data_IF_946561091415
#
_entry.id   IF_946561091415
#
_cell.length_a   1.000
_cell.length_b   1.000
_cell.length_c   1.000
_cell.angle_alpha   90.00
_cell.angle_beta   90.00
_cell.angle_gamma   90.00
#
_symmetry.space_group_name_H-M   'P 1'
#
loop_
_entity.id
_entity.type
_entity.pdbx_description
1 polymer ?
#
# COMPACT_ATOMS: atom_id res chain seq x y z
N UNK A 1 -8.43 6.24 11.36
CA UNK A 1 -8.40 5.06 10.51
C UNK A 1 -9.59 4.94 9.84
N UNK A 2 -10.33 5.39 8.41
CA UNK A 2 -11.09 5.22 7.26
C UNK A 2 -11.23 3.86 6.35
N UNK A 3 -12.06 2.94 6.66
CA UNK A 3 -12.35 1.89 6.04
C UNK A 3 -13.27 1.88 4.92
N UNK A 4 -12.59 1.69 3.52
CA UNK A 4 -13.42 1.44 2.56
C UNK A 4 -14.27 0.24 2.90
N UNK A 5 -15.52 0.44 2.79
CA UNK A 5 -16.64 -1.05 3.20
C UNK A 5 -16.45 -1.45 2.05
N UNK A 6 -15.99 -2.93 1.81
CA UNK A 6 -15.50 -3.81 0.15
C UNK A 6 -14.29 -2.82 -0.28
N UNK A 7 -13.02 -3.50 -0.91
CA UNK A 7 -12.08 -3.21 -1.62
C UNK A 7 -12.90 -2.96 -3.18
N UNK A 8 -12.75 -1.82 -3.92
CA UNK A 8 -13.10 -1.65 -5.23
C UNK A 8 -11.92 -0.52 -5.67
N UNK A 9 -11.41 -0.84 -6.80
CA UNK A 9 -9.85 -0.25 -7.46
C UNK A 9 -10.59 0.88 -7.84
N UNK A 10 -11.85 1.24 -8.26
CA UNK A 10 -12.36 2.83 -8.47
C UNK A 10 -12.41 3.48 -6.94
N UNK A 11 -12.93 2.82 -6.21
CA UNK A 11 -13.09 3.64 -4.61
C UNK A 11 -11.92 3.78 -4.02
N UNK A 12 -11.26 3.43 -4.54
CA UNK A 12 -9.39 3.30 -3.84
C UNK A 12 -8.70 4.64 -4.55
N UNK A 13 -9.38 4.91 -5.19
CA UNK A 13 -8.42 6.04 -6.44
C UNK A 13 -9.23 7.14 -5.78
N UNK A 14 -10.67 7.37 -5.85
CA UNK A 14 -11.62 8.37 -5.81
C UNK A 14 -11.44 8.45 -4.18
N UNK A 15 -10.82 7.40 -3.28
CA UNK A 15 -10.60 7.67 -2.22
C UNK A 15 -8.88 8.69 -1.95
N UNK A 16 -8.33 8.11 -2.50
CA UNK A 16 -7.19 9.04 -2.31
C UNK A 16 -6.82 10.54 -2.78
N UNK A 17 -7.85 10.58 -4.13
CA UNK A 17 -7.63 11.60 -4.33
C UNK A 17 -8.75 12.87 -3.24
N UNK A 18 -10.01 12.25 -2.78
CA UNK A 18 -10.64 12.69 -2.01
C UNK A 18 -10.06 12.89 -0.45
N UNK A 19 -9.63 12.12 0.03
CA UNK A 19 -9.26 12.01 1.26
C UNK A 19 -7.69 12.40 1.41
N UNK A 20 -6.92 12.33 0.78
CA UNK A 20 -5.45 12.95 0.35
C UNK A 20 -4.48 12.48 1.57
N UNK A 21 -5.02 10.81 1.79
CA UNK A 21 -4.02 10.40 2.98
C UNK A 21 -2.42 10.25 2.65
N UNK A 22 -1.43 10.24 4.05
CA UNK A 22 -0.37 10.28 3.58
C UNK A 22 -0.03 8.91 3.95
N UNK A 23 -0.54 8.04 4.15
CA UNK A 23 -0.30 6.54 3.84
C UNK A 23 -1.41 5.66 3.82
N UNK A 24 -1.66 4.39 3.63
CA UNK A 24 -2.46 3.11 3.41
C UNK A 24 -2.25 1.84 3.61
N UNK A 25 -3.03 1.37 4.26
CA UNK A 25 -2.46 -0.36 4.49
C UNK A 25 -3.80 -0.98 3.93
N UNK A 26 -3.34 -2.37 2.90
CA UNK A 26 -4.19 -3.01 2.37
C UNK A 26 -3.08 -4.21 2.67
N UNK A 27 -3.75 -6.06 2.41
CA UNK A 27 -3.22 -7.07 2.22
C UNK A 27 -2.27 -7.41 0.73
N UNK A 28 -1.52 -7.96 0.13
CA UNK A 28 -0.73 -8.40 -0.31
C UNK A 28 -1.96 -8.71 -1.72
N UNK A 29 -3.01 -9.64 -1.65
CA UNK A 29 -3.56 -9.51 -3.17
C UNK A 29 -4.59 -8.32 -3.36
N UNK A 30 -4.63 -7.27 -2.23
CA UNK A 30 -5.21 -5.97 -2.58
C UNK A 30 -4.02 -4.97 -3.32
N UNK A 31 -3.21 -4.75 -2.60
CA UNK A 31 -1.77 -4.41 -3.61
C UNK A 31 -1.51 -4.89 -4.71
N UNK A 32 -1.61 -5.98 -5.14
CA UNK A 32 -1.69 -6.88 -6.90
C UNK A 32 -2.69 -6.18 -7.31
N UNK A 33 -3.62 -6.34 -7.00
CA UNK A 33 -4.91 -5.72 -7.94
C UNK A 33 -4.99 -4.05 -7.44
N UNK A 34 -4.53 -3.66 -7.25
CA UNK A 34 -3.96 -1.58 -7.16
C UNK A 34 -2.76 -1.39 -8.49
N UNK A 35 -2.24 -2.26 -8.38
CA UNK A 35 -0.60 -3.07 -9.06
C UNK A 35 -1.03 -2.79 -10.75
N UNK A 36 -2.11 -4.06 -10.69
CA UNK A 36 -2.85 -4.01 -12.29
C UNK A 36 -3.72 -3.20 -12.68
N UNK A 37 -4.25 -2.69 -11.65
CA UNK A 37 -5.54 -1.49 -12.21
C UNK A 37 -4.74 0.00 -12.70
N UNK A 38 -3.40 0.44 -11.67
CA UNK A 38 -2.09 1.44 -12.32
C UNK A 38 -1.77 1.26 -13.40
N UNK A 39 -1.25 -0.50 -13.82
CA UNK A 39 -0.96 -0.74 -15.26
C UNK A 39 -1.85 -0.55 -16.53
N UNK A 40 -3.21 -0.50 -16.10
CA UNK A 40 -4.24 0.03 -16.82
C UNK A 40 -4.60 1.15 -17.02
N UNK A 41 -4.60 1.94 -16.01
CA UNK A 41 -4.64 3.24 -16.05
C UNK A 41 -4.22 3.99 -15.99
N UNK A 42 -3.98 5.26 -17.54
CA UNK A 42 -3.33 6.32 -17.50
C UNK A 42 -2.94 7.71 -16.52
N UNK A 43 -3.13 7.44 -15.15
CA UNK A 43 -3.44 7.99 -14.35
C UNK A 43 -2.10 8.41 -13.28
N UNK A 44 -1.70 9.15 -13.05
CA UNK A 44 -0.47 9.37 -11.85
C UNK A 44 -0.33 8.59 -10.57
N UNK A 45 -0.46 7.72 -10.11
CA UNK A 45 -0.66 7.51 -8.60
C UNK A 45 -0.04 8.28 -7.50
N UNK A 46 1.17 9.10 -8.12
CA UNK A 46 2.14 10.15 -7.11
C UNK A 46 1.03 11.20 -6.73
N UNK A 47 0.24 11.55 -7.21
CA UNK A 47 -0.61 12.79 -7.28
C UNK A 47 -1.31 12.79 -5.68
N UNK A 48 -1.47 11.32 -5.18
CA UNK A 48 -2.32 11.37 -3.69
C UNK A 48 -1.25 11.59 -2.78
N UNK A 49 -0.17 12.41 -2.94
CA UNK A 49 1.08 12.49 -1.87
C UNK A 49 0.98 12.05 -0.40
N UNK A 50 1.13 10.81 -1.04
CA UNK A 50 1.56 9.21 -0.16
C UNK A 50 3.13 9.56 0.97
N UNK A 51 3.25 9.04 1.56
CA UNK A 51 4.67 9.06 1.91
C UNK A 51 5.28 7.64 2.91
N UNK A 52 4.13 6.61 2.73
CA UNK A 52 4.77 5.49 2.41
C UNK A 52 3.48 4.88 1.86
N UNK A 53 4.00 3.57 2.32
CA UNK A 53 2.61 2.21 1.59
C UNK A 53 2.89 1.17 2.80
N UNK A 54 1.90 0.88 3.48
CA UNK A 54 2.21 -0.50 4.05
C UNK A 54 1.60 -1.87 4.04
N UNK A 55 1.92 -2.98 4.11
CA UNK A 55 1.13 -4.37 3.78
C UNK A 55 1.54 -4.89 4.97
N UNK A 56 0.48 -5.58 5.38
CA UNK A 56 0.38 -6.77 6.95
C UNK A 56 -0.37 -7.57 6.31
N UNK A 57 0.10 -8.84 6.93
CA UNK A 57 -0.21 -10.61 6.97
C UNK A 57 0.10 -11.20 6.05
N UNK A 58 1.20 -11.29 5.34
CA UNK A 58 2.24 -11.91 4.70
C UNK A 58 3.66 -11.40 3.83
N UNK A 59 4.43 -12.11 3.70
CA UNK A 59 5.90 -11.75 2.90
C UNK A 59 5.09 -11.14 1.60
N UNK A 60 5.59 -10.47 1.25
CA UNK A 60 5.80 -9.66 -0.04
C UNK A 60 6.74 -10.27 -1.00
N UNK A 61 6.82 -10.93 -2.38
CA UNK A 61 8.09 -11.28 -2.99
C UNK A 61 8.72 -9.33 -3.27
N UNK A 62 9.90 -9.32 -3.22
CA UNK A 62 11.29 -8.43 -3.27
C UNK A 62 10.92 -7.57 -4.61
N UNK A 63 10.32 -8.19 -5.78
CA UNK A 63 10.20 -7.78 -6.89
C UNK A 63 8.42 -7.02 -7.08
N UNK A 64 7.78 -7.43 -6.41
CA UNK A 64 6.62 -6.81 -5.65
C UNK A 64 6.64 -5.54 -5.05
N UNK A 65 7.56 -5.46 -4.54
CA UNK A 65 8.13 -4.41 -3.29
C UNK A 65 8.53 -3.47 -4.59
N UNK A 66 9.42 -3.83 -5.35
CA UNK A 66 9.94 -2.63 -5.81
C UNK A 66 9.29 -2.33 -7.50
N UNK A 67 8.18 -2.87 -7.60
CA UNK A 67 7.05 -2.46 -8.83
C UNK A 67 6.60 -1.90 -8.28
N UNK A 68 5.63 -1.61 -6.46
CA UNK A 68 4.93 -0.64 -6.01
C UNK A 68 5.79 0.69 -5.52
N UNK A 69 7.10 0.59 -5.01
CA UNK A 69 7.70 1.83 -4.74
C UNK A 69 7.46 2.19 -6.31
N UNK A 70 7.81 1.57 -7.20
CA UNK A 70 8.25 2.75 -8.37
C UNK A 70 7.39 3.18 -8.95
N UNK A 71 6.12 2.00 -8.66
CA UNK A 71 4.48 3.15 -9.35
C UNK A 71 4.26 4.04 -8.48
N UNK A 72 4.63 4.07 -6.95
CA UNK A 72 3.92 5.14 -6.31
C UNK A 72 5.00 6.22 -5.24
N UNK A 73 6.47 5.80 -6.02
CA UNK A 73 7.63 6.48 -5.45
C UNK A 73 7.46 6.63 -4.03
N UNK A 74 6.78 6.26 -3.43
CA UNK A 74 7.17 6.19 -1.72
C UNK A 74 7.90 4.11 -1.30
N UNK A 75 7.97 4.70 -0.36
CA UNK A 75 8.53 3.31 -0.05
C UNK A 75 7.41 2.56 0.94
N UNK A 76 7.98 1.20 0.47
CA UNK A 76 6.90 -0.23 1.09
C UNK A 76 7.18 -0.38 2.34
N UNK A 77 6.40 -0.72 3.62
CA UNK A 77 6.96 -0.77 4.28
C UNK A 77 6.28 -2.38 4.39
N UNK A 78 6.97 -3.41 4.79
CA UNK A 78 6.25 -4.47 5.71
C UNK A 78 6.24 -4.49 6.88
N UNK A 79 4.96 -4.98 7.22
CA UNK A 79 4.56 -4.94 8.72
C UNK A 79 4.15 -6.70 9.12
N UNK A 80 4.75 -7.37 10.00
CA UNK A 80 4.61 -8.88 9.88
C UNK A 80 3.74 -8.45 11.31
N UNK A 81 2.58 -9.10 11.55
CA UNK A 81 1.47 -9.29 12.99
C UNK A 81 1.49 -10.71 12.93
N UNK A 82 0.96 -11.04 13.79
CA UNK A 82 0.00 -12.53 14.24
C UNK A 82 -0.95 -11.64 15.49
N UNK A 83 -1.97 -12.26 15.62
CA UNK A 83 -2.87 -11.91 15.57
C UNK A 83 -2.78 -12.61 17.57
N UNK A 84 -2.21 -13.32 17.70
CA UNK A 84 -1.59 -14.12 19.10
C UNK A 84 -0.27 -13.09 19.93
N UNK A 85 0.23 -11.75 18.93
CA UNK A 85 1.04 -11.62 20.02
C UNK A 85 0.90 -9.51 19.40
N UNK A 86 -0.39 -9.09 19.25
CA UNK A 86 -0.85 -8.12 19.07
C UNK A 86 -0.59 -7.48 16.91
N UNK A 87 -1.40 -6.51 16.54
CA UNK A 87 -1.93 -6.66 15.28
C UNK A 87 -0.03 -6.19 14.39
N UNK A 88 1.05 -6.26 14.99
CA UNK A 88 2.68 -5.51 14.99
C UNK A 88 3.43 -6.24 15.42
N UNK A 89 4.12 -7.50 15.34
CA UNK A 89 6.05 -7.42 15.76
C UNK A 89 6.91 -6.96 15.43
N UNK A 90 6.58 -6.86 13.58
CA UNK A 90 8.08 -6.23 13.67
C UNK A 90 7.73 -5.78 12.35
N UNK A 91 8.83 -4.07 11.50
CA UNK A 91 8.14 -3.24 10.53
C UNK A 91 9.90 -3.02 10.47
N UNK A 92 9.95 -3.06 8.86
CA UNK A 92 11.06 -2.65 8.14
C UNK A 92 11.33 -1.48 8.34
N UNK A 93 13.18 -1.32 9.06
CA UNK A 93 13.27 0.34 8.72
C UNK A 93 13.19 1.23 7.97
N UNK A 94 13.07 2.04 8.21
CA UNK A 94 12.73 3.48 7.28
C UNK A 94 14.16 4.05 6.69
N UNK A 95 14.60 4.51 5.21
CA UNK A 95 15.53 5.09 4.76
C UNK A 95 15.96 6.35 5.10
N UNK A 96 17.35 6.75 4.64
CA UNK A 96 18.28 6.23 4.26
C UNK A 96 19.33 5.68 5.47
N UNK A 97 20.21 4.66 5.36
CA UNK A 97 21.30 4.30 6.27
C UNK A 97 22.80 4.93 5.01
#
# INVERSE_FOLDING_TARGET
YVSLAGFSADGFFSGLEDLRPTWYSASPAIHRTILDQIRLCRGDPRRAGLRFIRSASAPMPPQWIADIEGVFGVPFVEAYGMTEAAPQIASNGLPPF
#
